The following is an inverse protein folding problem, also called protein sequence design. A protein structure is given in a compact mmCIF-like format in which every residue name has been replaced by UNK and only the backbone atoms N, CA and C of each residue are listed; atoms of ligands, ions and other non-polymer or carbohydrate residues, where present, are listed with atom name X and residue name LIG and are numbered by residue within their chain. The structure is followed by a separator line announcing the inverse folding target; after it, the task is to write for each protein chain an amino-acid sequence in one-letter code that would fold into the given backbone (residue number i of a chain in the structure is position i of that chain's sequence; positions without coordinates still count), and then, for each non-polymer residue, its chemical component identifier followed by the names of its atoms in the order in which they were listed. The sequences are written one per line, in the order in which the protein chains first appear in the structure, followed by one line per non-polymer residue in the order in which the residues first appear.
data_IF_826586142064
#
_entry.id   IF_826586142064
#
_cell.length_a   1.000
_cell.length_b   1.000
_cell.length_c   1.000
_cell.angle_alpha   90.00
_cell.angle_beta   90.00
_cell.angle_gamma   90.00
#
_symmetry.space_group_name_H-M   'P 1'
#
loop_
_entity.id
_entity.type
_entity.pdbx_description
1 polymer ?
#
# COMPACT_ATOMS: atom_id res chain seq x y z
N UNK A 1 -21.21 -3.44 -37.75
CA UNK A 1 -19.98 -2.44 -37.54
C UNK A 1 -19.37 -1.35 -35.74
N UNK A 2 -20.60 -0.85 -35.57
CA UNK A 2 -20.57 -0.18 -34.32
C UNK A 2 -20.56 -1.43 -33.02
N UNK A 3 -20.99 -2.55 -33.11
CA UNK A 3 -20.70 -3.66 -31.75
C UNK A 3 -19.95 -3.94 -31.42
N UNK A 4 -18.77 -3.99 -32.86
CA UNK A 4 -17.63 -4.86 -32.53
C UNK A 4 -16.30 -3.73 -31.90
N UNK A 5 -16.57 -2.44 -32.54
CA UNK A 5 -15.73 -0.86 -31.69
C UNK A 5 -16.24 -1.04 -30.28
N UNK A 6 -17.43 -1.30 -29.54
CA UNK A 6 -18.21 -1.30 -28.17
C UNK A 6 -17.08 -2.53 -27.45
N UNK A 7 -17.52 -3.75 -27.94
CA UNK A 7 -17.13 -4.75 -27.46
C UNK A 7 -14.99 -4.65 -27.40
N UNK A 8 -14.84 -3.87 -28.97
CA UNK A 8 -12.96 -3.92 -28.26
C UNK A 8 -13.12 -1.97 -27.07
N UNK A 9 -13.89 -1.54 -27.01
CA UNK A 9 -13.82 -0.68 -26.02
C UNK A 9 -14.01 -1.12 -24.56
N UNK A 10 -14.82 -2.44 -24.45
CA UNK A 10 -14.82 -2.84 -22.89
C UNK A 10 -13.46 -4.18 -22.74
N UNK A 11 -12.96 -4.96 -23.90
CA UNK A 11 -12.10 -5.27 -23.87
C UNK A 11 -10.58 -4.36 -23.25
N UNK A 12 -10.68 -3.29 -23.88
CA UNK A 12 -9.76 -2.55 -23.71
C UNK A 12 -9.73 -1.79 -22.50
N UNK A 13 -10.75 -1.55 -21.84
CA UNK A 13 -11.31 -1.04 -20.15
C UNK A 13 -11.04 -2.12 -19.15
N UNK A 14 -10.96 -3.56 -19.39
CA UNK A 14 -10.31 -4.67 -18.72
C UNK A 14 -9.02 -4.78 -18.58
N UNK A 15 -8.31 -4.74 -19.54
CA UNK A 15 -7.28 -4.67 -19.43
C UNK A 15 -6.32 -3.44 -19.16
N UNK A 16 -6.92 -2.46 -19.13
CA UNK A 16 -6.05 -1.39 -18.24
C UNK A 16 -6.21 -1.13 -16.82
N UNK A 17 -7.42 -2.12 -16.43
CA UNK A 17 -7.79 -2.58 -14.76
C UNK A 17 -6.71 -3.15 -14.35
N UNK A 18 -5.77 -4.34 -15.32
CA UNK A 18 -4.89 -5.30 -14.76
C UNK A 18 -3.52 -4.85 -14.71
N UNK A 19 -2.89 -3.73 -15.04
CA UNK A 19 -1.80 -3.51 -14.92
C UNK A 19 -1.73 -3.00 -13.42
N UNK A 20 -1.21 -3.73 -12.86
CA UNK A 20 -0.52 -3.90 -11.43
C UNK A 20 0.23 -1.97 -11.62
N UNK A 21 0.27 -1.46 -10.75
CA UNK A 21 0.87 -0.12 -11.60
C UNK A 21 2.25 -0.56 -11.23
N UNK A 22 3.46 -0.07 -11.52
CA UNK A 22 4.70 -0.78 -11.88
C UNK A 22 4.89 -0.16 -10.53
N UNK A 23 5.56 -1.36 -9.29
CA UNK A 23 6.24 -1.18 -8.15
C UNK A 23 7.25 -0.94 -7.47
N UNK A 24 7.93 -0.15 -8.37
CA UNK A 24 9.18 0.48 -8.29
C UNK A 24 9.04 1.83 -7.66
N UNK A 25 8.84 1.67 -6.65
CA UNK A 25 9.51 2.68 -5.62
C UNK A 25 10.83 3.29 -5.60
N UNK A 26 10.92 4.71 -5.34
CA UNK A 26 12.45 5.29 -5.50
C UNK A 26 13.09 4.80 -4.11
N UNK A 27 14.24 5.17 -4.29
CA UNK A 27 15.38 4.71 -3.24
C UNK A 27 14.69 5.51 -1.75
N UNK A 28 14.20 7.36 -2.13
CA UNK A 28 14.26 7.46 -0.92
C UNK A 28 12.57 6.60 -0.15
N UNK A 29 11.59 6.47 -0.73
CA UNK A 29 10.52 6.01 -0.59
C UNK A 29 10.78 4.55 0.42
N UNK A 30 11.59 3.76 -0.66
CA UNK A 30 12.18 2.39 -0.22
C UNK A 30 12.69 2.46 1.79
N UNK A 31 13.22 3.74 1.94
CA UNK A 31 13.81 3.66 3.23
C UNK A 31 12.37 3.79 4.52
N UNK A 32 11.43 4.35 3.98
CA UNK A 32 9.80 4.36 4.62
C UNK A 32 9.33 3.32 4.84
N UNK A 33 9.44 2.31 3.89
CA UNK A 33 8.20 0.90 3.68
C UNK A 33 9.62 0.46 4.27
N UNK A 34 10.95 0.26 4.39
CA UNK A 34 11.17 -0.86 4.87
C UNK A 34 11.35 -0.56 5.80
N UNK A 35 11.40 0.48 7.08
CA UNK A 35 10.82 1.32 7.97
C UNK A 35 9.79 -0.21 8.68
N UNK A 36 8.80 0.60 8.28
CA UNK A 36 7.17 -0.24 8.23
C UNK A 36 7.49 -1.53 8.46
N UNK A 37 7.86 -2.34 7.67
CA UNK A 37 8.07 -3.86 7.67
C UNK A 37 9.05 -4.47 8.91
N UNK A 38 10.26 -3.34 9.05
CA UNK A 38 10.85 -3.87 10.03
C UNK A 38 10.18 -3.61 11.35
N UNK A 39 9.18 -2.48 11.97
CA UNK A 39 8.95 -2.15 12.57
C UNK A 39 7.45 -3.13 12.74
N UNK A 40 6.66 -3.65 12.17
CA UNK A 40 5.56 -4.99 12.28
C UNK A 40 6.23 -5.84 12.27
N UNK A 41 7.39 -6.75 11.84
CA UNK A 41 8.38 -7.32 12.25
C UNK A 41 8.65 -7.37 13.47
N UNK A 42 8.27 -6.16 14.32
CA UNK A 42 8.79 -6.72 15.70
C UNK A 42 7.33 -6.76 16.62
N UNK A 43 6.63 -6.36 15.89
CA UNK A 43 5.11 -6.89 16.39
C UNK A 43 4.57 -8.31 17.38
N UNK A 44 4.44 -8.38 18.02
CA UNK A 44 4.08 -9.83 18.80
C UNK A 44 3.27 -10.32 17.84
N UNK A 45 1.94 -9.92 17.28
CA UNK A 45 0.57 -10.16 16.73
C UNK A 45 0.84 -10.34 15.15
N UNK A 46 2.29 -9.97 14.99
CA UNK A 46 2.45 -10.41 13.17
C UNK A 46 3.34 -12.34 13.45
N UNK A 47 2.42 -12.60 12.58
CA UNK A 47 3.00 -14.17 12.38
C UNK A 47 3.56 -14.48 10.84
N UNK A 48 3.22 -13.43 9.81
CA UNK A 48 3.55 -13.85 8.23
C UNK A 48 4.33 -12.16 7.94
N UNK A 49 5.61 -13.04 7.21
CA UNK A 49 6.08 -11.75 6.42
C UNK A 49 5.30 -10.97 5.37
N UNK A 50 5.17 -9.51 5.35
CA UNK A 50 4.74 -8.63 4.67
C UNK A 50 5.68 -8.27 3.63
N UNK A 51 5.27 -7.95 2.54
CA UNK A 51 5.25 -7.17 1.14
C UNK A 51 4.99 -5.85 0.57
N UNK A 52 5.75 -5.30 0.23
CA UNK A 52 5.10 -3.63 -0.72
C UNK A 52 4.51 -4.39 -1.52
N UNK A 53 2.87 -3.53 -1.76
CA UNK A 53 2.16 -3.91 -2.72
C UNK A 53 1.66 -2.65 -3.29
N UNK A 54 1.43 -1.72 -3.04
CA UNK A 54 1.41 -0.28 -3.91
C UNK A 54 1.36 1.27 -2.67
N UNK A 55 1.87 1.93 -3.68
CA UNK A 55 1.55 3.39 -2.83
C UNK A 55 0.34 3.64 -3.34
N UNK A 56 -0.29 4.66 -2.26
CA UNK A 56 -1.41 5.67 -2.43
C UNK A 56 -1.31 7.06 -2.72
N UNK A 57 -0.51 7.44 -1.74
CA UNK A 57 0.03 8.83 -1.90
C UNK A 57 1.06 9.03 -1.46
N UNK A 58 2.16 9.92 -2.08
CA UNK A 58 3.49 10.48 -2.06
C UNK A 58 3.73 11.94 -1.54
N UNK A 59 4.35 12.05 -0.63
CA UNK A 59 4.47 14.18 -0.49
C UNK A 59 5.95 14.34 -0.31
N UNK A 60 6.62 15.32 -0.74
CA UNK A 60 7.87 15.64 -0.19
C UNK A 60 7.89 17.18 -0.41
N UNK A 61 7.98 17.83 1.06
CA UNK A 61 8.64 19.40 1.30
C UNK A 61 9.74 19.24 1.70
N UNK A 62 10.34 20.25 0.40
CA UNK A 62 11.61 20.93 0.68
C UNK A 62 11.76 21.81 1.78
N UNK A 63 12.65 21.66 2.85
CA UNK A 63 12.88 22.38 4.19
C UNK A 63 14.36 23.06 3.74
N UNK A 64 15.19 22.75 2.38
CA UNK A 64 16.49 23.35 2.01
C UNK A 64 17.72 23.11 3.23
N UNK A 65 18.99 23.76 2.32
CA UNK A 65 19.98 22.81 2.62
C UNK A 65 19.85 21.20 2.79
N UNK A 66 19.61 20.92 1.86
CA UNK A 66 19.46 19.71 1.35
C UNK A 66 18.18 18.56 2.29
N UNK A 67 17.31 19.54 2.81
CA UNK A 67 16.54 18.81 3.90
C UNK A 67 15.21 18.67 3.32
N UNK A 68 14.84 17.72 3.50
CA UNK A 68 13.41 17.13 3.06
C UNK A 68 12.48 16.32 4.23
N UNK A 69 11.08 16.76 3.78
CA UNK A 69 10.10 15.50 4.46
C UNK A 69 9.32 15.03 3.82
N UNK A 70 9.15 13.83 4.03
CA UNK A 70 8.60 13.03 3.17
C UNK A 70 7.32 12.23 3.86
N UNK A 71 6.65 12.09 3.39
CA UNK A 71 5.18 11.35 3.97
C UNK A 71 4.68 10.43 2.50
N UNK A 72 4.60 9.31 3.07
CA UNK A 72 4.17 8.69 2.03
C UNK A 72 3.06 7.03 3.14
N UNK A 73 2.08 7.09 1.67
CA UNK A 73 0.73 6.16 2.22
C UNK A 73 1.06 4.89 1.44
N UNK A 74 0.62 4.02 1.93
CA UNK A 74 0.73 2.48 0.85
C UNK A 74 0.12 1.44 1.85
N UNK A 75 -0.07 -0.11 1.21
CA UNK A 75 0.10 -0.82 1.25
C UNK A 75 0.70 -1.67 1.55
N UNK A 76 0.67 -2.57 2.43
CA UNK A 76 1.52 -3.95 2.97
C UNK A 76 0.47 -5.04 2.53
N UNK A 77 0.93 -6.50 1.99
CA UNK A 77 0.48 -7.37 1.88
C UNK A 77 0.97 -8.85 2.54
N UNK A 78 0.42 -9.27 3.24
CA UNK A 78 1.09 -10.66 3.60
C UNK A 78 1.35 -11.48 2.75
N UNK A 79 2.55 -12.31 2.81
CA UNK A 79 2.60 -13.44 2.55
C UNK A 79 2.38 -14.84 2.69
N UNK A 80 2.69 -16.23 2.32
CA UNK A 80 2.55 -17.45 3.01
C UNK A 80 3.61 -17.46 3.74
N UNK A 81 4.91 -16.61 3.70
CA UNK A 81 5.69 -17.25 4.02
C UNK A 81 5.71 -16.83 5.63
N UNK A 82 6.86 -16.87 7.18
CA UNK A 82 6.54 -17.20 8.27
C UNK A 82 7.31 -15.72 8.52
N UNK A 83 7.30 -15.01 9.62
CA UNK A 83 8.02 -13.87 10.31
C UNK A 83 9.28 -14.16 10.09
N UNK A 84 10.10 -13.48 9.90
CA UNK A 84 11.81 -13.44 9.42
C UNK A 84 12.21 -14.21 8.27
N UNK A 85 11.50 -14.35 7.56
CA UNK A 85 12.20 -15.19 5.61
C UNK A 85 12.77 -13.84 5.22
N UNK A 86 14.20 -14.13 5.39
CA UNK A 86 14.80 -12.99 4.49
C UNK A 86 14.53 -13.36 3.11
N UNK A 87 14.08 -14.29 2.66
CA UNK A 87 13.90 -14.12 0.80
C UNK A 87 12.42 -13.52 0.65
N UNK A 88 12.62 -12.52 0.32
CA UNK A 88 11.70 -11.26 -0.39
C UNK A 88 11.20 -11.86 -1.85
N UNK A 89 10.87 -12.61 -2.53
CA UNK A 89 11.36 -12.67 -3.51
C UNK A 89 9.69 -13.39 -3.70
N UNK A 90 8.92 -12.84 -4.97
CA UNK A 90 7.65 -13.01 -5.06
C UNK A 90 7.46 -14.47 -5.62
N UNK A 91 8.42 -15.03 -6.04
CA UNK A 91 8.43 -16.99 -6.58
C UNK A 91 8.52 -17.44 -5.26
N UNK A 92 9.00 -17.43 -4.39
CA UNK A 92 9.27 -17.79 -2.73
C UNK A 92 8.23 -17.68 -1.98
N UNK A 93 8.23 -16.02 -2.10
CA UNK A 93 7.12 -16.10 -1.05
C UNK A 93 6.11 -15.19 -1.45
N UNK A 94 4.86 -16.01 -2.34
CA UNK A 94 4.00 -15.57 -2.51
C UNK A 94 2.84 -14.40 -1.85
N UNK A 95 2.49 -13.60 -2.36
CA UNK A 95 1.09 -12.98 -1.97
C UNK A 95 -0.10 -13.87 -1.08
N UNK A 96 -0.70 -13.53 -0.03
CA UNK A 96 -1.50 -14.76 -0.09
C UNK A 96 -3.02 -13.44 0.43
N UNK A 97 -3.94 -14.39 -0.17
CA UNK A 97 -5.35 -13.11 -0.44
C UNK A 97 -6.80 -13.52 1.08
N UNK A 98 -6.02 -14.71 1.99
CA UNK A 98 -6.87 -14.82 2.99
C UNK A 98 -7.15 -14.32 3.90
N UNK A 99 -6.19 -13.00 4.08
CA UNK A 99 -5.67 -12.01 4.94
C UNK A 99 -6.18 -10.69 4.68
N UNK A 100 -6.30 -9.71 5.28
CA UNK A 100 -6.31 -8.48 5.23
C UNK A 100 -4.89 -7.54 4.68
N UNK A 101 -4.53 -6.85 4.14
CA UNK A 101 -3.76 -5.71 4.10
C UNK A 101 -3.86 -4.80 5.21
N UNK A 102 -2.06 -4.35 5.06
CA UNK A 102 -2.19 -3.63 5.89
C UNK A 102 -2.10 -2.30 5.73
N UNK A 103 -2.90 -1.20 6.13
CA UNK A 103 -2.57 0.04 5.74
C UNK A 103 -1.71 1.50 6.59
N UNK A 104 -0.73 1.57 5.27
CA UNK A 104 0.53 1.99 6.50
C UNK A 104 1.00 3.75 6.11
N UNK A 105 0.99 4.37 6.67
CA UNK A 105 1.88 6.00 6.78
C UNK A 105 2.86 6.05 7.69
N UNK A 106 3.78 6.61 6.53
CA UNK A 106 5.22 7.34 7.06
C UNK A 106 5.26 8.27 6.92
N UNK A 107 5.83 8.80 8.28
CA UNK A 107 6.68 10.62 7.47
C UNK A 107 7.59 10.63 8.27
N UNK A 108 9.01 11.19 7.86
CA UNK A 108 10.42 11.07 7.99
C UNK A 108 11.01 12.42 7.17
N UNK A 109 11.72 12.80 8.00
CA UNK A 109 12.81 13.38 7.69
C UNK A 109 13.91 13.02 6.94
N UNK A 110 14.60 13.73 6.01
CA UNK A 110 16.06 13.07 5.38
C UNK A 110 16.83 14.14 5.36
N UNK A 111 18.52 14.29 5.18
CA UNK A 111 19.22 15.52 4.93
C UNK A 111 20.26 14.30 4.07
N UNK A 112 20.33 15.20 2.62
CA UNK A 112 20.95 14.41 2.03
C UNK A 112 20.63 13.23 1.50
N UNK A 113 19.87 13.16 1.32
CA UNK A 113 18.56 11.80 1.04
C UNK A 113 18.78 10.65 1.84
N UNK A 114 19.59 10.73 2.77
CA UNK A 114 19.58 9.58 4.34
C UNK A 114 18.18 10.03 4.89
N UNK A 115 17.72 8.76 5.53
CA UNK A 115 16.55 9.04 6.64
C UNK A 115 17.14 9.84 7.77
N UNK A 116 17.09 10.18 8.32
CA UNK A 116 17.46 10.64 10.04
C UNK A 116 16.42 9.91 10.84
N UNK A 117 17.37 9.83 12.18
CA UNK A 117 16.22 8.68 12.99
C UNK A 117 16.16 9.93 14.45
N UNK A 118 16.52 10.64 14.38
CA UNK A 118 16.01 12.06 15.52
C UNK A 118 15.61 13.21 14.69
N UNK A 119 14.52 14.03 14.74
CA UNK A 119 13.09 13.02 15.70
C UNK A 119 13.47 11.60 14.89
N UNK A 120 12.38 10.84 15.83
CA UNK A 120 11.84 9.60 15.65
C UNK A 120 10.93 9.65 14.13
N UNK A 121 11.03 8.63 13.13
CA UNK A 121 10.17 8.78 12.09
C UNK A 121 8.90 8.12 12.67
N UNK A 122 8.03 8.72 12.06
CA UNK A 122 6.08 8.33 12.32
C UNK A 122 5.99 7.35 11.38
N UNK A 123 5.63 6.02 11.51
CA UNK A 123 5.44 4.74 11.28
C UNK A 123 3.45 4.46 12.22
N UNK A 124 2.78 4.73 11.36
CA UNK A 124 1.31 3.80 12.04
C UNK A 124 1.09 2.36 10.38
N UNK A 125 0.65 1.65 11.09
CA UNK A 125 -0.06 0.63 10.56
C UNK A 125 -1.12 -0.09 10.95
N UNK A 126 -2.11 -0.24 10.18
CA UNK A 126 -3.12 -0.30 10.68
C UNK A 126 -3.92 -1.49 9.77
N UNK A 127 -4.73 -2.69 10.56
CA UNK A 127 -5.10 -4.15 9.21
C UNK A 127 -6.40 -3.41 9.06
N UNK A 128 -6.35 -3.46 7.43
CA UNK A 128 -7.65 -3.04 6.82
C UNK A 128 -8.69 -3.66 6.97
N UNK A 129 -9.83 -3.50 7.89
CA UNK A 129 -10.88 -4.28 7.87
C UNK A 129 -11.48 -4.79 6.30
N UNK A 130 -11.96 -5.96 6.47
CA UNK A 130 -12.46 -7.16 5.24
C UNK A 130 -14.07 -5.77 5.23
N UNK A 131 -14.11 -5.11 4.93
CA UNK A 131 -15.47 -4.59 4.78
C UNK A 131 -16.13 -5.80 4.03
N UNK A 132 -17.10 -6.08 5.12
CA UNK A 132 -17.80 -7.09 4.34
C UNK A 132 -18.84 -6.13 4.04
N UNK A 133 -19.31 -6.58 2.34
CA UNK A 133 -19.90 -6.02 1.35
C UNK A 133 -21.54 -5.09 1.99
N UNK A 134 -21.60 -5.71 2.80
CA UNK A 134 -23.07 -5.50 4.22
C UNK A 134 -23.00 -3.71 4.08
N UNK A 135 -21.92 -3.03 4.87
CA UNK A 135 -21.60 -1.41 4.64
C UNK A 135 -21.59 -0.40 3.83
N UNK A 136 -21.69 -1.22 2.50
CA UNK A 136 -21.78 -0.69 1.02
C UNK A 136 -22.80 -0.22 0.78
N UNK A 137 -23.76 -1.48 0.81
CA UNK A 137 -25.62 -1.31 0.78
C UNK A 137 -26.13 -0.76 1.17
N UNK A 138 -25.41 -0.41 2.66
CA UNK A 138 -26.63 0.44 3.81
C UNK A 138 -26.59 1.83 3.30
N UNK A 139 -25.48 2.15 2.42
CA UNK A 139 -25.29 3.57 2.51
C UNK A 139 -25.85 4.21 0.78
N UNK A 140 -25.63 2.94 0.07
CA UNK A 140 -26.53 3.56 -0.72
C UNK A 140 -28.27 2.93 -0.91
N UNK A 141 -28.20 2.38 -0.21
CA UNK A 141 -29.99 1.61 0.21
C UNK A 141 -30.49 3.23 0.39
N UNK A 142 -29.14 4.00 1.89
CA UNK A 142 -30.56 5.13 2.61
C UNK A 142 -30.03 6.06 1.34
N UNK A 143 -28.98 6.57 0.58
CA UNK A 143 -29.17 7.63 -0.50
C UNK A 143 -30.28 7.25 -1.45
N UNK A 144 -30.75 5.82 -1.54
CA UNK A 144 -31.56 5.41 -2.66
C UNK A 144 -33.57 5.66 -2.59
N UNK A 145 -33.32 5.53 -0.73
CA UNK A 145 -34.43 5.79 -0.24
C UNK A 145 -35.14 7.10 0.06
N UNK A 146 -33.98 8.02 -0.13
CA UNK A 146 -34.29 9.93 -0.11
C UNK A 146 -34.63 10.40 -1.67
N UNK A 147 -34.68 9.47 -2.48
CA UNK A 147 -35.08 9.87 -3.72
C UNK A 147 -36.05 9.37 -4.29
N UNK A 148 -37.00 8.72 -3.55
CA UNK A 148 -38.23 7.98 -3.83
C UNK A 148 -39.32 8.35 -2.44
#
# INVERSE_FOLDING_TARGET
MAALLLFLLCAAAVLISAQEPNNELSTQYKQGVDLALQQLSLHAGVHHHFRFLRSLQKSEIEGGFGVKYVYLHFHLKPTRCAKGTTDSSPQRCPFRNDRPLMDCAVCYKTVGDEMETNPKPYVHCIQRPRLTEVFSFISVFSLLQRLL
#
